data_IF_094770326165
#
_entry.id   IF_094770326165
#
_cell.length_a   1.000
_cell.length_b   1.000
_cell.length_c   1.000
_cell.angle_alpha   90.00
_cell.angle_beta   90.00
_cell.angle_gamma   90.00
#
_symmetry.space_group_name_H-M   'P 1'
#
loop_
_entity.id
_entity.type
_entity.pdbx_description
1 polymer ?
#
# COMPACT_ATOMS: atom_id res chain seq x y z
N UNK A 1 -4.43 17.69 29.70
CA UNK A 1 -4.41 16.58 30.12
C UNK A 1 -3.57 15.79 28.99
N UNK A 2 -3.77 14.50 28.74
CA UNK A 2 -3.22 13.84 27.94
C UNK A 2 -4.06 14.30 26.34
N UNK A 3 -5.11 14.64 26.46
CA UNK A 3 -6.12 15.40 25.23
C UNK A 3 -5.66 16.71 24.41
N UNK A 4 -4.34 17.26 25.56
CA UNK A 4 -3.74 18.75 25.43
C UNK A 4 -2.20 18.64 24.26
N UNK A 5 -1.81 17.25 24.44
CA UNK A 5 -0.98 16.88 23.31
C UNK A 5 -1.15 16.24 21.80
N UNK A 6 -0.33 17.12 21.18
CA UNK A 6 -0.32 16.60 19.58
C UNK A 6 1.11 16.02 19.56
N UNK A 7 1.58 14.95 19.04
CA UNK A 7 2.35 14.63 18.21
C UNK A 7 2.57 14.98 16.70
N UNK A 8 3.63 15.50 16.26
CA UNK A 8 4.31 15.42 15.64
C UNK A 8 5.58 15.84 14.82
N UNK A 9 6.04 15.33 13.93
CA UNK A 9 7.62 15.66 13.50
C UNK A 9 8.63 15.52 14.25
N UNK A 10 8.28 14.13 15.08
CA UNK A 10 9.13 13.78 16.48
C UNK A 10 9.06 14.58 17.60
N UNK A 11 8.65 15.23 17.89
CA UNK A 11 7.62 15.95 19.04
C UNK A 11 6.73 15.89 19.45
N UNK A 12 6.49 15.74 20.64
CA UNK A 12 4.83 16.28 21.50
C UNK A 12 5.17 17.35 22.04
N UNK A 13 3.82 18.39 21.19
CA UNK A 13 3.47 19.53 22.42
C UNK A 13 2.62 19.97 22.85
N UNK A 14 2.31 20.39 23.75
CA UNK A 14 0.92 21.45 24.24
C UNK A 14 0.41 22.05 23.09
N UNK A 15 -0.64 21.94 23.04
CA UNK A 15 -1.97 22.80 22.42
C UNK A 15 -2.12 23.77 22.44
N UNK A 16 -1.92 24.99 21.50
CA UNK A 16 -2.01 26.41 21.93
C UNK A 16 -0.92 27.09 22.35
N UNK A 17 0.54 26.41 22.63
CA UNK A 17 1.56 26.81 22.93
C UNK A 17 2.95 26.47 22.30
N UNK A 18 4.06 26.61 22.67
CA UNK A 18 5.15 26.88 21.94
C UNK A 18 6.37 25.37 22.97
N UNK A 19 5.74 25.32 23.97
CA UNK A 19 5.91 24.14 25.05
C UNK A 19 6.23 22.84 24.36
N UNK A 20 7.29 22.22 23.90
CA UNK A 20 7.28 20.78 23.55
C UNK A 20 8.52 20.22 23.93
N UNK A 21 8.75 18.37 23.50
CA UNK A 21 9.53 17.54 23.86
C UNK A 21 9.73 16.46 23.15
N UNK A 22 10.55 16.71 22.68
CA UNK A 22 11.52 15.42 21.13
C UNK A 22 10.74 14.30 21.86
N UNK A 23 10.44 13.24 20.93
CA UNK A 23 10.27 12.04 21.51
C UNK A 23 11.53 10.96 21.86
N UNK A 24 12.93 11.70 21.74
CA UNK A 24 14.10 10.66 22.59
C UNK A 24 13.60 10.91 23.40
N UNK A 25 14.06 12.15 23.67
CA UNK A 25 13.93 12.67 25.28
C UNK A 25 12.74 11.96 26.50
N UNK A 26 11.24 11.85 25.41
CA UNK A 26 10.06 10.38 26.12
C UNK A 26 11.08 9.46 25.99
N UNK A 27 11.50 8.97 25.36
CA UNK A 27 12.14 7.79 25.34
C UNK A 27 13.46 7.59 25.83
N UNK A 28 13.83 8.06 26.32
CA UNK A 28 15.22 7.99 27.30
C UNK A 28 14.47 8.71 29.04
N UNK A 29 13.22 8.96 29.18
CA UNK A 29 12.72 9.29 30.39
C UNK A 29 11.71 7.97 31.04
N UNK A 30 11.79 6.80 29.79
CA UNK A 30 10.76 5.79 30.07
C UNK A 30 11.58 5.38 31.55
N UNK A 31 10.73 4.59 32.52
CA UNK A 31 12.12 3.70 33.64
C UNK A 31 11.87 2.43 33.36
N UNK A 32 10.75 1.78 32.38
CA UNK A 32 10.75 0.45 32.33
C UNK A 32 10.66 0.18 30.75
N UNK A 33 11.50 -0.92 30.31
CA UNK A 33 11.35 -0.72 28.62
C UNK A 33 9.61 -1.04 28.27
N UNK A 34 8.79 -1.30 28.53
CA UNK A 34 7.31 -1.87 28.82
C UNK A 34 6.72 -0.54 28.51
N UNK A 35 6.75 0.96 29.21
CA UNK A 35 6.54 2.54 29.15
C UNK A 35 6.46 2.64 27.48
N UNK A 36 7.22 1.88 26.78
CA UNK A 36 7.72 2.11 25.42
C UNK A 36 6.82 1.32 24.45
N UNK A 37 5.82 0.49 25.31
CA UNK A 37 5.52 -0.41 24.30
C UNK A 37 3.89 0.16 24.05
N UNK A 38 3.63 -0.28 22.51
CA UNK A 38 2.04 -0.05 22.21
C UNK A 38 1.70 -1.22 21.97
N UNK A 39 0.77 -2.02 22.28
CA UNK A 39 -0.27 -3.28 21.42
C UNK A 39 -2.06 -3.19 21.13
N UNK A 40 -2.40 -3.35 20.09
CA UNK A 40 -3.38 -2.81 19.78
C UNK A 40 -4.02 -3.66 18.60
N UNK A 41 -5.02 -4.91 18.68
CA UNK A 41 -5.96 -5.33 17.76
C UNK A 41 -6.70 -4.22 17.14
N UNK A 42 -6.95 -4.58 15.50
CA UNK A 42 -7.97 -4.06 15.14
C UNK A 42 -8.47 -4.80 14.01
N UNK A 43 -9.55 -4.55 14.27
CA UNK A 43 -10.74 -5.53 12.84
C UNK A 43 -11.43 -4.22 12.64
N UNK A 44 -11.58 -4.30 10.64
CA UNK A 44 -12.00 -3.57 10.04
C UNK A 44 -13.75 -4.02 10.07
N UNK A 45 -14.21 -2.88 10.27
CA UNK A 45 -15.84 -2.96 10.14
C UNK A 45 -16.29 -3.23 8.48
N UNK A 46 -15.72 -2.65 7.92
CA UNK A 46 -15.81 -2.72 6.84
C UNK A 46 -14.76 -3.12 5.26
N UNK A 47 -14.79 -3.70 4.09
CA UNK A 47 -13.75 -4.01 3.12
C UNK A 47 -13.54 -2.74 2.62
N UNK A 48 -12.12 -2.01 2.11
CA UNK A 48 -12.03 -1.18 1.76
C UNK A 48 -12.32 -0.44 0.09
N UNK A 49 -12.47 -1.36 -0.33
CA UNK A 49 -13.07 -1.77 -1.84
C UNK A 49 -12.15 -0.92 -2.80
N UNK A 50 -10.78 -1.26 -3.11
CA UNK A 50 -9.53 -0.29 -4.22
C UNK A 50 -10.48 -0.52 -5.09
N UNK A 51 -10.46 0.63 -6.68
CA UNK A 51 -10.84 -0.07 -7.80
C UNK A 51 -9.44 0.75 -8.81
N UNK A 52 -10.22 0.49 -10.10
CA UNK A 52 -9.18 0.78 -11.03
C UNK A 52 -9.57 0.27 -12.82
N UNK A 53 -9.14 1.04 -13.34
CA UNK A 53 -9.36 0.90 -14.59
C UNK A 53 -8.46 -0.14 -15.55
N UNK A 54 -8.47 -1.35 -16.30
CA UNK A 54 -6.67 -1.32 -16.71
C UNK A 54 -7.90 -1.53 -18.59
N UNK A 55 -6.63 -1.15 -19.21
CA UNK A 55 -6.87 -0.99 -21.21
C UNK A 55 -6.01 -1.48 -21.59
N UNK A 56 -5.94 -2.92 -22.10
CA UNK A 56 -4.50 -3.78 -22.99
C UNK A 56 -5.11 -3.56 -24.20
N UNK A 57 -4.11 -3.07 -25.27
CA UNK A 57 -4.65 -3.31 -26.48
C UNK A 57 -3.65 -4.42 -27.31
N UNK A 58 -3.99 -5.31 -28.12
CA UNK A 58 -3.44 -6.28 -28.48
C UNK A 58 -3.59 -6.43 -30.36
N UNK A 59 -2.47 -6.98 -30.84
CA UNK A 59 -2.20 -7.25 -31.57
C UNK A 59 -2.58 -8.57 -32.11
N UNK A 60 -3.25 -9.18 -33.12
CA UNK A 60 -3.39 -10.88 -33.15
C UNK A 60 -3.25 -11.14 -34.52
N UNK A 61 -2.31 -11.75 -34.69
CA UNK A 61 -2.01 -12.29 -36.36
C UNK A 61 -2.96 -13.47 -37.06
N UNK A 62 -4.10 -13.12 -37.68
CA UNK A 62 -4.80 -14.22 -38.07
C UNK A 62 -4.62 -15.70 -38.65
N UNK A 63 -3.62 -15.65 -39.17
CA UNK A 63 -3.53 -17.09 -39.69
C UNK A 63 -2.93 -17.98 -38.40
N UNK A 64 -2.15 -17.66 -37.29
CA UNK A 64 -1.10 -18.06 -36.53
C UNK A 64 -1.78 -18.09 -35.35
N UNK A 65 -2.73 -16.75 -34.78
CA UNK A 65 -3.38 -16.50 -33.52
C UNK A 65 -2.44 -15.83 -32.78
N UNK A 66 -1.40 -15.57 -33.06
CA UNK A 66 -0.40 -15.20 -32.32
C UNK A 66 -0.77 -13.63 -31.62
N UNK A 67 -0.67 -13.69 -30.08
CA UNK A 67 -1.12 -12.33 -29.72
C UNK A 67 0.13 -11.44 -29.05
N UNK A 68 0.13 -10.43 -29.43
CA UNK A 68 1.20 -9.82 -28.80
C UNK A 68 0.38 -8.50 -28.70
N UNK A 69 0.58 -8.40 -27.12
CA UNK A 69 0.39 -6.80 -26.28
C UNK A 69 1.14 -5.09 -26.75
N UNK A 70 0.52 -4.93 -27.59
CA UNK A 70 1.23 -3.45 -27.59
C UNK A 70 0.86 -2.45 -26.93
N UNK A 71 -0.02 -2.34 -26.08
CA UNK A 71 0.23 -1.39 -25.06
C UNK A 71 -0.73 -1.87 -23.72
N UNK A 72 -0.23 -1.38 -22.57
CA UNK A 72 -0.69 -1.77 -21.27
C UNK A 72 -1.13 -0.53 -20.58
N UNK A 73 -2.30 -0.09 -20.24
CA UNK A 73 -2.54 1.06 -19.55
C UNK A 73 -3.38 1.10 -18.26
N UNK A 74 -3.18 1.34 -16.95
CA UNK A 74 -3.60 1.30 -15.36
C UNK A 74 -3.25 2.05 -15.38
N UNK A 75 -4.61 2.31 -14.28
CA UNK A 75 -5.33 3.71 -13.40
C UNK A 75 -6.02 2.89 -12.20
N UNK A 76 -5.51 2.98 -11.28
CA UNK A 76 -5.92 2.00 -9.96
C UNK A 76 -6.07 3.33 -8.84
N UNK A 77 -7.02 3.47 -8.33
CA UNK A 77 -7.24 4.00 -6.62
C UNK A 77 -7.44 3.42 -5.72
N UNK A 78 -6.29 3.36 -5.28
CA UNK A 78 -5.88 2.62 -3.49
C UNK A 78 -6.00 3.35 -2.37
N UNK A 79 -6.81 4.85 -2.45
CA UNK A 79 -6.72 5.60 -1.48
C UNK A 79 -5.53 6.37 -0.87
N UNK A 80 -5.11 6.29 0.29
CA UNK A 80 -3.97 6.40 0.60
C UNK A 80 -2.85 5.58 0.59
N UNK A 81 -1.82 5.78 -0.21
CA UNK A 81 -0.81 4.97 -0.66
C UNK A 81 0.74 4.97 0.78
N UNK A 82 0.81 3.90 0.95
CA UNK A 82 2.04 4.35 2.52
C UNK A 82 3.19 4.42 1.50
N UNK A 83 3.38 3.57 0.68
CA UNK A 83 4.82 3.48 -0.26
C UNK A 83 4.22 3.46 -2.33
N UNK A 84 4.78 4.52 -2.52
CA UNK A 84 4.40 4.15 -4.09
C UNK A 84 4.95 3.36 -4.91
N UNK A 85 6.48 3.25 -4.30
CA UNK A 85 7.18 2.56 -5.33
C UNK A 85 6.93 1.12 -5.24
N UNK A 86 6.23 0.61 -3.92
CA UNK A 86 6.25 -0.80 -3.52
C UNK A 86 4.71 -1.11 -4.51
N UNK A 87 4.13 -0.24 -4.48
CA UNK A 87 2.53 -0.21 -4.70
C UNK A 87 2.79 -0.59 -6.26
N UNK A 88 3.44 0.02 -7.00
CA UNK A 88 3.75 -0.03 -8.65
C UNK A 88 4.58 -1.59 -8.65
N UNK A 89 5.72 -1.73 -7.96
CA UNK A 89 5.50 -2.84 -7.92
C UNK A 89 4.86 -4.02 -7.85
N UNK A 90 3.69 -3.96 -7.24
CA UNK A 90 2.99 -5.04 -7.20
C UNK A 90 2.16 -5.28 -7.87
N UNK A 91 1.89 -4.02 -9.05
CA UNK A 91 0.95 -3.14 -9.88
C UNK A 91 1.21 -4.05 -11.37
N UNK A 92 2.72 -4.02 -11.45
CA UNK A 92 3.40 -4.70 -12.43
C UNK A 92 3.09 -6.31 -12.44
N UNK A 93 3.79 -6.70 -11.18
CA UNK A 93 3.60 -7.93 -10.59
C UNK A 93 2.44 -8.64 -11.22
N UNK A 94 1.33 -8.43 -10.71
CA UNK A 94 -0.07 -8.64 -10.79
C UNK A 94 -0.17 -8.88 -12.22
N UNK A 95 0.07 -7.85 -12.85
CA UNK A 95 -0.22 -7.66 -15.06
C UNK A 95 0.42 -8.93 -15.53
N UNK A 96 1.72 -9.02 -15.44
CA UNK A 96 2.22 -10.03 -15.75
C UNK A 96 2.06 -11.40 -15.94
N UNK A 97 1.42 -11.35 -13.94
CA UNK A 97 0.83 -12.68 -13.79
C UNK A 97 -0.49 -12.87 -14.53
N UNK A 98 -1.30 -11.58 -14.83
CA UNK A 98 -2.92 -11.89 -14.88
C UNK A 98 -1.96 -12.28 -16.80
N UNK A 99 -1.70 -11.36 -17.39
CA UNK A 99 -0.95 -11.91 -18.89
C UNK A 99 -0.84 -13.38 -18.87
N UNK A 100 0.37 -13.73 -17.70
CA UNK A 100 0.65 -14.90 -18.24
C UNK A 100 -0.55 -16.04 -18.36
N UNK A 101 -1.31 -15.88 -17.40
CA UNK A 101 -2.97 -16.51 -16.90
C UNK A 101 -3.36 -16.68 -18.55
N UNK A 102 -3.64 -15.33 -19.07
CA UNK A 102 -5.00 -15.36 -20.32
C UNK A 102 -4.41 -16.01 -21.10
N UNK A 103 -2.65 -15.57 -21.45
CA UNK A 103 -1.98 -16.24 -22.76
C UNK A 103 -1.56 -17.32 -22.94
N UNK A 104 -0.59 -17.69 -21.86
CA UNK A 104 0.34 -18.66 -21.97
C UNK A 104 0.06 -20.15 -20.68
N UNK A 105 -0.61 -19.94 -19.56
CA UNK A 105 -0.39 -20.93 -18.67
C UNK A 105 -2.20 -21.93 -18.53
N UNK A 106 -1.30 -23.03 -18.56
CA UNK A 106 -2.54 -24.21 -19.19
C UNK A 106 -2.17 -25.22 -18.42
N UNK A 107 -3.45 -25.63 -17.13
CA UNK A 107 -2.62 -26.79 -16.35
C UNK A 107 -3.79 -28.32 -16.78
N UNK A 108 -3.33 -28.89 -17.45
CA UNK A 108 -4.38 -29.90 -18.12
C UNK A 108 -4.03 -31.55 -17.32
N UNK A 109 -4.96 -32.36 -16.58
CA UNK A 109 -4.93 -33.42 -15.73
C UNK A 109 -5.64 -34.56 -16.96
N UNK A 110 -4.66 -35.80 -17.13
CA UNK A 110 -5.31 -36.38 -17.70
C UNK A 110 -6.08 -37.76 -17.09
#
# INVERSE_FOLDING_TARGET
>A
SADDIELSNGVARIVGTDRTIHFSSIAKAAKNPDDLKGFGEFVQDECTYPNGTHICEVEIDPDTGVTEIVRYTIVDDFGVTVNPMLLAGQVHGGVVQGIGQALTENTVYD
#
